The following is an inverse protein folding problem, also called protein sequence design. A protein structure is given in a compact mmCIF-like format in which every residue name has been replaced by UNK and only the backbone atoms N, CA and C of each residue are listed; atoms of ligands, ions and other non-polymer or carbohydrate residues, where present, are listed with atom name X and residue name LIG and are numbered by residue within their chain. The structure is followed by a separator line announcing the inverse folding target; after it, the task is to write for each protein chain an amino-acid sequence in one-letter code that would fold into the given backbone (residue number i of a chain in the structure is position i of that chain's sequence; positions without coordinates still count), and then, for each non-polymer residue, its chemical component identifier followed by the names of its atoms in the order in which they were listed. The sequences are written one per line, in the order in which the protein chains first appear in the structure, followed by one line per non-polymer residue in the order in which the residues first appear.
data_IF_521725036688
#
_entry.id   IF_521725036688
#
_cell.length_a   1.000
_cell.length_b   1.000
_cell.length_c   1.000
_cell.angle_alpha   90.00
_cell.angle_beta   90.00
_cell.angle_gamma   90.00
#
_symmetry.space_group_name_H-M   'P 1'
#
loop_
_entity.id
_entity.type
_entity.pdbx_description
1 polymer ?
#
# COMPACT_ATOMS: atom_id res chain seq x y z
N UNK A 1 4.38 18.69 1.14
CA UNK A 1 3.62 17.40 1.97
C UNK A 1 1.92 17.73 1.83
N UNK A 2 0.83 17.36 0.93
CA UNK A 2 -0.37 17.88 1.11
C UNK A 2 -0.88 16.11 2.18
N UNK A 3 -1.77 16.72 3.15
CA UNK A 3 -2.81 15.82 3.38
C UNK A 3 -4.26 15.74 3.02
N UNK A 4 -4.72 14.52 2.96
CA UNK A 4 -6.12 13.73 2.27
C UNK A 4 -6.77 12.84 3.60
N UNK A 5 -7.99 12.80 3.18
CA UNK A 5 -8.28 12.28 4.08
C UNK A 5 -8.93 10.86 3.45
N UNK A 6 -8.79 9.91 4.61
CA UNK A 6 -9.01 8.44 4.45
C UNK A 6 -9.67 7.90 3.99
N UNK A 7 -10.76 7.92 2.83
CA UNK A 7 -11.91 8.00 2.33
C UNK A 7 -12.95 8.83 3.14
N UNK A 8 -14.25 8.69 3.51
CA UNK A 8 -14.87 9.91 4.47
C UNK A 8 -14.50 9.78 5.93
N UNK A 9 -13.33 9.17 6.33
CA UNK A 9 -13.02 9.04 7.50
C UNK A 9 -12.63 10.92 8.71
N UNK A 10 -12.40 10.62 9.42
CA UNK A 10 -11.64 12.19 10.02
C UNK A 10 -10.19 11.89 9.68
N UNK A 11 -9.37 10.94 9.39
CA UNK A 11 -7.63 10.30 9.57
C UNK A 11 -7.64 11.26 8.32
N UNK A 12 -6.52 11.96 8.70
CA UNK A 12 -5.55 12.69 7.30
C UNK A 12 -4.67 11.90 7.49
N UNK A 13 -4.16 11.45 5.91
CA UNK A 13 -2.96 10.45 5.76
C UNK A 13 -1.98 12.08 4.79
N UNK A 14 -0.84 11.54 4.32
CA UNK A 14 -0.18 12.59 3.84
C UNK A 14 -0.24 11.60 2.51
N UNK A 15 0.05 12.18 1.55
CA UNK A 15 0.17 11.98 0.24
C UNK A 15 1.16 10.56 -0.40
N UNK A 16 2.36 10.96 0.64
CA UNK A 16 2.95 9.65 0.49
C UNK A 16 3.29 9.09 1.59
N UNK A 17 3.35 7.70 1.73
CA UNK A 17 3.05 7.20 2.74
C UNK A 17 4.38 6.16 2.73
N UNK A 18 4.85 5.57 3.87
CA UNK A 18 5.74 4.59 3.61
C UNK A 18 5.80 3.16 4.19
N UNK A 19 6.21 2.31 3.52
CA UNK A 19 6.32 0.52 3.30
C UNK A 19 7.34 0.35 3.96
N UNK A 20 7.45 -0.88 4.27
CA UNK A 20 8.22 -1.90 4.86
C UNK A 20 8.79 -2.71 4.21
N UNK A 21 7.87 -3.12 3.32
CA UNK A 21 7.93 -4.78 2.62
C UNK A 21 9.23 -5.11 2.12
N UNK A 22 9.65 -5.81 2.36
CA UNK A 22 10.91 -6.30 1.53
C UNK A 22 12.32 -5.81 1.98
N UNK A 23 11.93 -4.25 2.56
CA UNK A 23 13.28 -3.52 3.51
C UNK A 23 13.40 -3.74 4.50
N UNK A 24 12.76 -3.79 5.54
CA UNK A 24 12.80 -3.36 7.05
C UNK A 24 13.17 -5.18 6.96
N UNK A 25 14.20 -5.83 7.76
CA UNK A 25 14.67 -6.70 8.70
C UNK A 25 15.44 -8.03 7.54
N UNK A 26 14.90 -7.77 5.78
CA UNK A 26 15.31 -8.30 4.88
C UNK A 26 16.66 -7.52 4.59
N UNK A 27 16.74 -6.14 4.04
CA UNK A 27 17.78 -5.10 3.70
C UNK A 27 18.05 -4.43 4.55
N UNK A 28 17.67 -4.05 5.35
CA UNK A 28 17.86 -3.16 6.41
C UNK A 28 17.38 -3.58 7.89
N UNK A 29 18.42 -3.23 8.48
CA UNK A 29 18.40 -3.25 10.26
C UNK A 29 18.05 -2.00 10.86
N UNK A 30 18.39 -2.21 12.07
CA UNK A 30 17.69 -0.95 13.03
C UNK A 30 17.86 0.62 12.54
N UNK A 31 19.24 0.74 12.13
CA UNK A 31 19.85 1.80 12.58
C UNK A 31 19.37 2.16 10.89
N UNK A 32 20.14 1.65 9.69
CA UNK A 32 19.41 2.22 8.33
C UNK A 32 17.83 2.51 8.30
N UNK A 33 16.72 1.46 9.24
CA UNK A 33 15.36 1.69 9.05
C UNK A 33 15.16 3.10 10.07
N UNK A 34 15.99 3.71 10.80
CA UNK A 34 15.74 4.70 11.37
C UNK A 34 16.50 6.15 10.92
N UNK A 35 16.83 5.78 9.91
CA UNK A 35 17.27 7.13 8.86
C UNK A 35 16.16 7.34 7.88
N UNK A 36 15.87 5.87 7.43
CA UNK A 36 14.68 6.45 6.32
C UNK A 36 13.91 6.79 6.66
N UNK A 37 13.01 6.06 8.10
CA UNK A 37 11.62 7.13 9.12
C UNK A 37 12.12 8.24 9.25
N UNK A 38 12.94 8.75 9.84
CA UNK A 38 13.66 9.83 10.08
C UNK A 38 13.16 11.10 8.54
N UNK A 39 14.06 10.51 7.25
CA UNK A 39 14.36 10.97 6.75
C UNK A 39 12.26 11.06 5.85
N UNK A 40 11.47 10.16 5.76
CA UNK A 40 9.89 10.17 5.58
C UNK A 40 9.36 11.16 6.50
N UNK A 41 9.73 11.22 7.76
CA UNK A 41 9.11 11.65 9.17
C UNK A 41 8.89 13.43 8.76
N UNK A 42 10.40 13.90 8.36
CA UNK A 42 10.69 15.00 8.44
C UNK A 42 10.02 15.68 7.22
N UNK A 43 10.23 14.72 5.99
CA UNK A 43 9.33 15.17 4.70
C UNK A 43 7.63 15.14 4.65
N UNK A 44 7.12 15.47 5.87
CA UNK A 44 5.83 15.14 6.10
C UNK A 44 5.05 14.10 6.43
N UNK A 45 5.83 12.85 5.85
CA UNK A 45 5.03 11.58 6.01
C UNK A 45 4.31 11.13 7.61
N UNK A 46 3.41 10.39 7.24
CA UNK A 46 2.59 10.53 8.72
C UNK A 46 1.98 9.20 8.61
N UNK A 47 2.18 8.09 7.46
CA UNK A 47 1.76 6.95 7.83
C UNK A 47 2.91 5.76 7.71
N UNK A 48 2.91 4.71 7.94
CA UNK A 48 3.96 4.14 8.02
C UNK A 48 3.31 2.34 8.32
N UNK A 49 3.60 1.78 7.06
CA UNK A 49 2.97 0.40 6.80
C UNK A 49 4.10 -0.86 6.94
N UNK A 50 2.94 -1.91 7.67
CA UNK A 50 3.91 -3.37 8.36
C UNK A 50 2.70 -4.07 8.01
N UNK A 51 3.49 -5.11 8.59
CA UNK A 51 2.56 -6.37 8.52
C UNK A 51 3.06 -7.89 9.33
N UNK A 52 2.61 -8.69 9.95
CA UNK A 52 2.83 -9.62 10.63
C UNK A 52 3.93 -10.80 9.78
N UNK A 53 3.25 -10.76 8.51
CA UNK A 53 3.77 -12.02 7.14
C UNK A 53 5.28 -11.25 7.03
N UNK A 54 5.73 -9.84 7.04
CA UNK A 54 6.90 -9.53 6.49
C UNK A 54 7.88 -9.83 7.40
N UNK A 55 8.92 -10.85 6.95
CA UNK A 55 10.41 -11.18 7.91
C UNK A 55 9.79 -11.98 8.83
N UNK A 56 8.44 -12.78 8.77
CA UNK A 56 7.69 -13.53 10.09
C UNK A 56 7.95 -12.64 10.82
N UNK A 57 7.36 -11.31 10.99
CA UNK A 57 7.00 -10.14 12.03
C UNK A 57 8.41 -9.26 13.00
N UNK A 58 9.52 -9.64 12.07
CA UNK A 58 10.97 -9.30 11.96
C UNK A 58 10.66 -7.80 11.97
N UNK A 59 9.86 -7.28 10.68
CA UNK A 59 9.64 -6.18 10.38
C UNK A 59 9.22 -5.05 11.13
N UNK A 60 8.21 -5.76 11.52
CA UNK A 60 7.63 -4.84 12.74
C UNK A 60 8.34 -4.92 14.33
N UNK A 61 9.28 -5.36 14.54
CA UNK A 61 10.11 -5.63 15.85
C UNK A 61 11.16 -4.29 15.41
N UNK A 62 11.46 -4.41 14.01
CA UNK A 62 12.54 -3.02 13.62
C UNK A 62 12.28 -2.05 13.56
N UNK A 63 10.70 -2.06 13.17
CA UNK A 63 10.10 -0.42 12.83
C UNK A 63 9.71 -0.14 14.69
N UNK A 64 9.09 -0.68 14.66
CA UNK A 64 8.50 -0.53 16.39
C UNK A 64 9.48 0.05 17.20
N UNK A 65 11.53 -0.95 16.91
CA UNK A 65 12.01 -0.34 17.62
C UNK A 65 12.79 1.22 17.34
N UNK A 66 12.79 1.11 16.02
CA UNK A 66 13.18 2.96 15.53
C UNK A 66 12.26 3.89 15.91
N UNK A 67 11.30 3.43 16.06
CA UNK A 67 10.59 4.34 16.48
C UNK A 67 10.81 4.82 17.43
N UNK A 68 10.42 4.17 18.46
CA UNK A 68 10.74 4.14 19.76
C UNK A 68 12.35 4.97 20.57
N UNK A 69 13.02 4.47 19.73
CA UNK A 69 14.61 5.36 19.84
C UNK A 69 14.48 6.24 19.17
N UNK A 70 13.42 7.13 18.27
CA UNK A 70 13.31 8.35 17.64
C UNK A 70 12.59 9.04 18.49
N UNK A 71 11.73 8.78 19.77
CA UNK A 71 10.87 9.84 20.47
C UNK A 71 10.12 10.24 19.89
N UNK A 72 9.59 9.77 18.61
CA UNK A 72 8.07 10.20 18.18
C UNK A 72 6.55 10.76 19.31
N UNK A 73 6.35 11.41 19.57
CA UNK A 73 4.84 11.26 20.14
C UNK A 73 3.67 10.58 18.99
N UNK A 74 3.34 9.46 19.74
CA UNK A 74 2.20 8.59 19.55
C UNK A 74 1.11 9.39 18.48
N UNK A 75 0.76 10.74 18.96
CA UNK A 75 -0.30 11.72 17.96
C UNK A 75 0.30 12.05 16.83
N UNK A 76 1.19 11.74 16.51
CA UNK A 76 2.07 12.61 15.62
C UNK A 76 2.21 11.81 14.14
N UNK A 77 1.32 10.20 14.19
CA UNK A 77 2.28 9.20 13.31
C UNK A 77 0.92 8.04 13.19
N UNK A 78 0.83 7.91 12.21
CA UNK A 78 -0.06 6.86 11.56
C UNK A 78 0.62 5.46 11.77
N UNK A 79 0.38 4.31 12.46
CA UNK A 79 1.21 2.71 12.27
C UNK A 79 0.06 1.44 11.46
N UNK A 80 0.03 0.76 11.09
CA UNK A 80 -0.71 -0.22 10.26
C UNK A 80 0.28 -1.56 10.53
N UNK A 81 -0.39 -2.23 10.56
CA UNK A 81 -0.27 -3.90 10.32
C UNK A 81 -1.59 -4.69 9.76
N UNK A 82 -0.93 -6.36 9.07
CA UNK A 82 -1.74 -6.76 8.27
C UNK A 82 -1.98 -8.08 9.04
N UNK A 83 -2.54 -9.01 8.92
CA UNK A 83 -3.17 -9.88 9.48
C UNK A 83 -3.34 -11.20 8.34
N UNK A 84 -2.86 -12.26 8.15
CA UNK A 84 -3.52 -13.27 7.56
C UNK A 84 -2.29 -14.41 7.76
N UNK A 85 -0.83 -14.38 8.02
CA UNK A 85 0.14 -15.29 7.76
C UNK A 85 0.77 -14.73 8.82
N UNK A 86 0.54 -15.51 10.28
CA UNK A 86 1.58 -15.20 11.29
C UNK A 86 2.28 -16.31 11.35
N UNK A 87 2.04 -17.82 11.00
CA UNK A 87 2.89 -18.93 11.21
C UNK A 87 2.31 -19.97 10.79
N UNK A 88 3.19 -21.11 10.96
CA UNK A 88 3.08 -22.32 9.78
C UNK A 88 1.32 -23.46 10.84
N UNK A 89 1.36 -22.85 12.18
CA UNK A 89 -0.05 -23.65 12.76
C UNK A 89 -1.16 -23.57 11.77
N UNK A 90 -2.11 -24.37 12.08
CA UNK A 90 -3.58 -23.93 11.30
C UNK A 90 -4.21 -22.52 11.92
N UNK A 91 -3.92 -22.27 13.12
CA UNK A 91 -4.56 -21.30 14.07
C UNK A 91 -3.43 -20.21 14.09
N UNK A 92 -2.50 -19.94 13.46
CA UNK A 92 -1.78 -19.05 12.97
C UNK A 92 -1.94 -17.96 11.91
N UNK A 93 -2.81 -18.16 10.90
CA UNK A 93 -3.21 -17.96 9.29
C UNK A 93 -4.68 -17.84 9.68
N UNK A 94 -5.32 -16.56 8.30
CA UNK A 94 -6.81 -16.25 7.82
C UNK A 94 -7.32 -15.74 9.05
N UNK A 95 -8.10 -15.24 9.09
CA UNK A 95 -9.34 -14.50 9.42
C UNK A 95 -10.28 -14.44 10.63
N UNK A 96 -9.72 -15.72 10.54
CA UNK A 96 -10.67 -16.24 12.02
C UNK A 96 -10.44 -15.46 13.37
N UNK A 97 -11.53 -15.19 14.20
CA UNK A 97 -11.51 -14.14 15.36
C UNK A 97 -10.03 -14.19 16.37
N UNK A 98 -9.93 -15.88 16.37
CA UNK A 98 -9.06 -16.24 17.17
C UNK A 98 -7.33 -15.31 16.43
N UNK A 99 -7.29 -15.74 15.20
CA UNK A 99 -6.33 -15.51 14.64
C UNK A 99 -6.27 -13.86 14.80
N UNK A 100 -7.20 -12.85 14.08
CA UNK A 100 -7.24 -11.58 14.02
C UNK A 100 -6.95 -10.69 15.09
N UNK A 101 -7.47 -11.52 16.53
CA UNK A 101 -7.52 -11.09 17.95
C UNK A 101 -5.32 -11.02 18.51
N UNK A 102 -5.13 -12.50 18.14
CA UNK A 102 -3.86 -12.97 18.32
C UNK A 102 -2.58 -11.70 17.83
N UNK A 103 -2.90 -11.94 16.53
CA UNK A 103 -2.06 -11.11 15.59
C UNK A 103 -1.94 -9.83 15.94
N UNK A 104 -3.15 -9.01 16.33
CA UNK A 104 -3.09 -7.79 16.67
C UNK A 104 -2.57 -7.71 18.09
N UNK A 105 -3.04 -8.56 19.46
CA UNK A 105 -1.86 -8.45 20.54
C UNK A 105 -0.47 -8.82 20.31
N UNK A 106 0.16 -9.59 18.95
CA UNK A 106 1.48 -9.99 18.76
C UNK A 106 1.93 -8.32 18.13
N UNK A 107 1.00 -7.94 16.94
CA UNK A 107 1.68 -6.34 16.31
C UNK A 107 1.69 -5.34 17.15
N UNK A 108 1.10 -5.27 18.37
CA UNK A 108 1.11 -4.09 19.28
C UNK A 108 2.53 -4.32 20.23
N UNK A 109 2.77 -5.72 20.86
CA UNK A 109 4.14 -6.05 21.21
C UNK A 109 5.26 -5.50 19.98
N UNK A 110 5.19 -6.06 18.51
CA UNK A 110 6.11 -5.39 17.95
C UNK A 110 6.89 -4.42 17.60
N UNK A 111 5.49 -3.76 17.54
CA UNK A 111 5.41 -2.54 17.08
C UNK A 111 5.71 -1.30 18.29
N UNK A 112 5.53 -1.38 19.39
CA UNK A 112 5.85 -0.70 21.03
C UNK A 112 4.52 0.15 20.91
N UNK A 113 3.75 -0.34 20.85
CA UNK A 113 2.26 0.64 21.10
C UNK A 113 1.08 0.17 21.47
N UNK A 114 0.20 0.88 22.15
CA UNK A 114 -1.00 0.18 22.29
C UNK A 114 -2.26 0.20 21.39
N UNK A 115 -2.28 0.88 21.12
CA UNK A 115 -3.28 0.68 19.57
C UNK A 115 -2.25 0.70 17.93
N UNK A 116 -3.16 0.59 17.28
CA UNK A 116 -3.09 0.61 15.88
C UNK A 116 -3.72 1.59 15.11
N UNK A 117 -3.27 2.69 14.44
CA UNK A 117 -4.24 3.56 13.84
C UNK A 117 -5.16 2.50 12.99
N UNK A 118 -4.17 1.41 11.68
CA UNK A 118 -4.83 0.86 10.82
C UNK A 118 -4.45 -0.19 11.08
N UNK A 119 -5.50 -1.21 10.84
CA UNK A 119 -5.81 -2.67 11.20
C UNK A 119 -6.25 -3.15 10.09
N UNK A 120 -5.25 -4.62 8.79
CA UNK A 120 -5.40 -4.98 7.66
C UNK A 120 -6.29 -6.25 7.94
N UNK A 121 -7.26 -6.64 6.97
CA UNK A 121 -7.32 -8.02 6.57
C UNK A 121 -6.03 -8.06 5.29
N UNK A 122 -4.98 -9.10 5.32
CA UNK A 122 -3.74 -8.42 4.58
C UNK A 122 -4.27 -9.45 3.03
N UNK A 123 -5.50 -10.54 2.91
CA UNK A 123 -5.95 -10.68 2.13
C UNK A 123 -7.25 -11.29 2.66
N UNK A 124 -8.38 -11.86 1.23
CA UNK A 124 -9.50 -12.14 1.64
C UNK A 124 -9.19 -13.71 1.91
N UNK A 125 -10.11 -14.46 2.94
CA UNK A 125 -10.21 -15.82 3.74
C UNK A 125 -11.49 -16.60 3.20
N UNK A 126 -11.30 -17.25 2.51
CA UNK A 126 -12.49 -18.26 1.95
C UNK A 126 -12.66 -19.37 3.25
N UNK A 127 -12.34 -19.29 3.90
CA UNK A 127 -12.75 -20.20 5.30
C UNK A 127 -13.06 -20.00 6.13
N UNK A 128 -12.98 -18.60 6.34
CA UNK A 128 -13.68 -17.66 7.44
C UNK A 128 -15.28 -17.09 6.96
N UNK A 129 -16.30 -17.26 7.51
CA UNK A 129 -17.27 -16.28 7.02
C UNK A 129 -17.00 -14.36 7.37
N UNK A 130 -16.87 -14.18 6.16
CA UNK A 130 -16.97 -12.30 5.99
C UNK A 130 -17.40 -12.12 7.68
N UNK A 131 -18.81 -12.16 8.06
CA UNK A 131 -19.23 -12.02 9.41
C UNK A 131 -18.39 -12.13 10.90
N UNK A 132 -17.76 -13.42 10.75
CA UNK A 132 -17.16 -13.31 11.73
C UNK A 132 -15.30 -12.48 11.65
N UNK A 133 -14.69 -12.44 10.88
CA UNK A 133 -14.33 -11.13 10.48
C UNK A 133 -14.70 -9.76 10.82
N UNK A 134 -15.62 -9.66 10.21
CA UNK A 134 -15.91 -8.05 10.70
C UNK A 134 -16.22 -8.14 12.11
N UNK A 135 -16.81 -9.03 13.39
CA UNK A 135 -17.15 -8.83 14.05
C UNK A 135 -15.83 -8.81 14.99
N UNK A 136 -14.79 -10.00 14.64
CA UNK A 136 -12.99 -9.94 14.97
C UNK A 136 -12.92 -8.34 15.10
N UNK A 137 -12.78 -7.58 13.88
CA UNK A 137 -12.24 -5.82 13.80
C UNK A 137 -12.94 -5.27 14.59
N UNK A 138 -14.60 -5.78 14.92
CA UNK A 138 -14.95 -4.71 15.53
C UNK A 138 -14.72 -4.42 16.86
N UNK A 139 -14.62 -5.88 17.53
CA UNK A 139 -13.95 -6.42 18.93
C UNK A 139 -13.06 -5.67 19.75
N UNK A 140 -11.85 -5.72 18.58
CA UNK A 140 -10.30 -4.89 18.79
C UNK A 140 -10.58 -3.34 18.83
N UNK A 141 -11.56 -3.04 18.37
CA UNK A 141 -11.91 -1.11 17.94
C UNK A 141 -12.69 -1.08 19.44
N UNK A 142 -13.70 -2.00 19.86
CA UNK A 142 -14.40 -1.75 21.04
C UNK A 142 -13.42 -1.58 22.16
N UNK A 143 -12.28 -2.15 22.36
CA UNK A 143 -11.42 -2.92 23.30
C UNK A 143 -10.04 -1.84 23.29
N UNK A 144 -10.15 -1.15 22.20
CA UNK A 144 -9.38 0.32 21.94
C UNK A 144 -7.92 -0.09 21.32
N UNK A 145 -8.05 -1.29 20.68
CA UNK A 145 -6.12 -1.63 19.81
C UNK A 145 -6.42 -1.29 18.62
N UNK A 146 -7.34 -0.90 18.23
CA UNK A 146 -7.69 -0.14 17.03
C UNK A 146 -8.38 0.70 16.64
N UNK A 147 -7.92 1.68 15.62
CA UNK A 147 -9.04 2.72 15.38
C UNK A 147 -9.78 2.44 13.98
N UNK A 148 -9.03 2.30 13.11
CA UNK A 148 -9.81 2.03 12.07
C UNK A 148 -9.28 0.50 11.38
N UNK A 149 -10.00 0.26 10.65
CA UNK A 149 -9.89 -1.51 10.32
C UNK A 149 -10.15 -1.36 8.54
N UNK A 150 -9.40 -2.40 7.92
CA UNK A 150 -9.67 -2.13 6.36
C UNK A 150 -9.33 -3.49 5.96
N UNK A 151 -9.41 -3.59 4.56
CA UNK A 151 -9.26 -5.00 3.43
C UNK A 151 -7.84 -4.16 2.54
N UNK A 152 -7.68 -5.68 2.22
CA UNK A 152 -6.65 -5.78 1.47
C UNK A 152 -6.51 -7.13 0.33
N UNK A 153 -6.35 -6.11 -1.24
CA UNK A 153 -7.22 -7.30 -2.39
C UNK A 153 -8.64 -7.87 -1.97
N UNK A 154 -9.03 -7.08 -1.44
CA UNK A 154 -10.80 -7.78 -1.52
C UNK A 154 -11.49 -7.60 -2.59
N UNK A 155 -11.95 -8.52 -2.97
CA UNK A 155 -12.92 -7.65 -4.27
C UNK A 155 -14.00 -6.52 -3.79
N UNK A 156 -14.68 -5.90 -5.19
CA UNK A 156 -15.80 -5.49 -4.44
C UNK A 156 -17.14 -5.86 -3.74
N UNK A 157 -17.42 -6.94 -4.36
CA UNK A 157 -18.74 -7.83 -3.75
C UNK A 157 -17.74 -7.87 -2.41
N UNK A 158 -16.90 -8.25 -1.60
CA UNK A 158 -16.89 -9.08 -0.71
C UNK A 158 -16.55 -8.05 0.49
N UNK A 159 -16.58 -6.63 0.70
CA UNK A 159 -16.16 -5.32 0.55
C UNK A 159 -17.72 -4.52 1.30
N UNK A 160 -18.44 -5.13 0.21
CA UNK A 160 -19.59 -4.70 -0.11
C UNK A 160 -20.43 -5.94 1.15
N UNK A 161 -20.25 -6.68 1.30
CA UNK A 161 -20.64 -7.92 2.04
C UNK A 161 -20.23 -7.63 3.29
N UNK A 162 -19.04 -6.95 3.86
CA UNK A 162 -18.49 -6.25 4.89
C UNK A 162 -19.31 -5.37 5.39
N UNK A 163 -19.64 -4.19 4.63
CA UNK A 163 -20.56 -2.84 4.91
C UNK A 163 -21.45 -3.46 5.52
N UNK A 164 -22.45 -4.24 4.60
CA UNK A 164 -24.11 -4.83 4.91
C UNK A 164 -23.63 -5.71 5.95
N UNK A 165 -22.84 -6.23 6.69
CA UNK A 165 -22.69 -7.52 7.82
C UNK A 165 -22.96 -6.45 9.22
N UNK A 166 -21.83 -5.52 8.60
CA UNK A 166 -21.38 -3.96 9.77
C UNK A 166 -22.55 -3.63 10.25
N UNK A 167 -23.68 -2.95 9.27
CA UNK A 167 -25.07 -2.23 8.94
C UNK A 167 -25.82 -2.75 9.86
N UNK A 168 -26.25 -4.49 8.87
CA UNK A 168 -27.55 -5.07 9.90
C UNK A 168 -26.96 -5.64 11.45
N UNK A 169 -25.68 -5.91 12.06
CA UNK A 169 -25.04 -6.21 13.25
C UNK A 169 -24.92 -4.38 13.91
N UNK A 170 -25.23 -3.41 13.53
CA UNK A 170 -24.55 -2.37 14.26
C UNK A 170 -22.84 -2.31 14.38
N UNK A 171 -22.36 -3.06 13.99
CA UNK A 171 -20.63 -3.24 14.19
C UNK A 171 -20.04 -2.11 13.03
N UNK A 172 -18.43 -2.08 13.49
CA UNK A 172 -17.74 -0.98 12.74
C UNK A 172 -17.66 -1.59 11.33
N UNK A 173 -17.73 -0.94 9.78
CA UNK A 173 -17.87 -1.25 8.59
C UNK A 173 -16.31 -0.94 8.38
N UNK A 174 -15.58 -1.62 7.49
CA UNK A 174 -14.46 -1.37 6.79
C UNK A 174 -14.20 0.02 6.32
N UNK A 175 -13.04 0.89 6.59
CA UNK A 175 -13.02 2.41 6.41
C UNK A 175 -12.08 2.36 5.17
N UNK A 176 -10.43 1.51 4.43
CA UNK A 176 -10.11 1.73 3.72
C UNK A 176 -9.75 0.41 2.87
N UNK A 177 -9.29 0.17 1.61
CA UNK A 177 -8.85 -1.19 0.80
C UNK A 177 -7.37 -0.88 0.64
N UNK A 178 -6.69 -1.16 0.73
CA UNK A 178 -5.27 -1.29 0.70
C UNK A 178 -4.66 -2.65 -1.12
N UNK A 179 -4.92 -1.54 -2.31
CA UNK A 179 -5.04 -2.78 -3.30
C UNK A 179 -3.89 -1.97 -4.31
N UNK A 180 -2.91 -3.33 -5.21
CA UNK A 180 -2.27 -2.71 -6.14
C UNK A 180 -2.94 -1.69 -7.20
N UNK A 181 -1.91 -0.77 -6.92
CA UNK A 181 -2.29 0.54 -8.41
C UNK A 181 -1.09 0.83 -8.63
N UNK A 182 -1.18 0.96 -10.02
CA UNK A 182 0.17 1.12 -10.69
C UNK A 182 -0.23 1.37 -12.78
N UNK A 183 -0.01 2.56 -13.07
CA UNK A 183 0.20 2.07 -15.07
C UNK A 183 -0.46 0.74 -15.59
N UNK A 184 -0.28 -0.27 -15.03
CA UNK A 184 0.06 -1.50 -15.40
C UNK A 184 -1.10 -2.51 -14.41
N UNK A 185 -1.64 -1.96 -13.36
CA UNK A 185 -2.78 -2.39 -12.65
C UNK A 185 -3.82 -1.54 -12.29
N UNK A 186 -4.88 -1.48 -13.02
CA UNK A 186 -6.17 -0.64 -12.56
C UNK A 186 -7.21 -0.84 -12.24
N UNK A 187 -7.45 -1.98 -12.74
CA UNK A 187 -9.01 -2.68 -12.85
C UNK A 187 -9.65 -2.62 -11.05
N UNK A 188 -8.78 -2.86 -10.04
CA UNK A 188 -9.68 -2.75 -8.89
C UNK A 188 -9.81 -1.91 -8.71
N UNK A 189 -9.15 -0.63 -8.58
CA UNK A 189 -9.21 0.67 -8.42
C UNK A 189 -10.66 1.79 -8.73
N UNK A 190 -9.95 1.19 -10.67
CA UNK A 190 -11.12 2.41 -11.53
C UNK A 190 -12.15 1.65 -11.84
N UNK A 191 -12.46 0.61 -11.84
CA UNK A 191 -13.52 -0.51 -12.50
C UNK A 191 -14.25 -0.96 -11.12
N UNK A 192 -13.84 -2.08 -10.36
CA UNK A 192 -14.52 -2.81 -9.12
C UNK A 192 -15.21 -2.08 -7.94
N UNK A 193 -14.17 -0.76 -7.59
CA UNK A 193 -14.32 0.01 -6.46
C UNK A 193 -15.23 1.02 -6.67
N UNK A 194 -15.43 1.30 -7.73
CA UNK A 194 -16.21 2.70 -8.22
C UNK A 194 -17.05 2.68 -7.50
N UNK A 195 -18.58 1.74 -7.66
CA UNK A 195 -19.21 1.65 -7.20
C UNK A 195 -19.13 2.02 -5.04
N UNK A 196 -18.50 1.78 -4.86
CA UNK A 196 -17.91 1.53 -3.08
C UNK A 196 -18.07 2.72 -2.90
N UNK A 197 -16.78 3.48 -3.62
CA UNK A 197 -16.49 4.69 -2.86
C UNK A 197 -17.44 5.89 -2.49
N UNK A 198 -18.64 5.93 -3.26
CA UNK A 198 -19.92 7.05 -2.73
C UNK A 198 -20.97 5.75 -1.74
N UNK A 199 -20.88 5.04 -2.15
CA UNK A 199 -21.67 4.49 -1.43
C UNK A 199 -21.75 4.01 -0.12
N UNK A 200 -20.14 4.18 0.62
CA UNK A 200 -19.91 3.60 1.61
C UNK A 200 -18.59 4.24 1.85
N UNK A 201 -18.17 5.36 1.13
CA UNK A 201 -16.32 6.62 1.52
C UNK A 201 -15.52 5.57 1.75
N UNK A 202 -15.01 4.74 0.88
CA UNK A 202 -13.89 3.93 0.87
C UNK A 202 -13.35 4.63 0.74
N UNK A 203 -11.94 4.84 1.64
CA UNK A 203 -10.37 5.11 1.04
C UNK A 203 -9.80 4.29 0.72
N UNK A 204 -8.56 4.45 0.04
CA UNK A 204 -7.26 3.77 -0.71
C UNK A 204 -6.03 4.01 0.15
N UNK A 205 -5.53 3.01 0.28
CA UNK A 205 -3.76 2.95 0.48
C UNK A 205 -3.12 2.28 -0.51
N UNK A 206 -2.75 2.76 -1.68
CA UNK A 206 -2.03 2.00 -2.63
C UNK A 206 -1.02 1.89 -2.61
N UNK A 207 -0.70 0.02 -3.08
CA UNK A 207 0.56 -0.25 -3.13
C UNK A 207 1.23 -0.32 -4.13
N UNK A 208 2.52 -1.22 -4.43
CA UNK A 208 3.43 -0.82 -5.53
C UNK A 208 3.39 0.03 -6.52
N UNK A 209 3.58 1.61 -6.66
CA UNK A 209 2.98 2.35 -7.36
C UNK A 209 4.00 2.18 -8.18
N UNK A 210 5.16 2.00 -8.38
CA UNK A 210 6.23 1.69 -9.25
C UNK A 210 6.03 -0.17 -9.78
N UNK A 211 5.48 -0.58 -9.73
CA UNK A 211 5.36 -2.20 -9.91
C UNK A 211 6.52 -2.78 -9.96
N UNK A 212 7.05 -3.07 -8.53
CA UNK A 212 8.43 -3.78 -7.89
C UNK A 212 9.29 -2.82 -9.04
N UNK A 213 9.09 -1.69 -9.09
CA UNK A 213 10.80 -0.80 -9.95
C UNK A 213 10.75 -1.27 -11.49
N UNK A 214 9.31 -1.76 -11.75
CA UNK A 214 9.50 -1.36 -13.49
C UNK A 214 9.58 -0.29 -13.83
N UNK A 215 8.35 0.40 -13.74
CA UNK A 215 7.61 1.98 -13.54
C UNK A 215 9.42 2.51 -13.07
N UNK A 216 10.77 2.45 -13.21
CA UNK A 216 11.93 2.90 -13.00
C UNK A 216 12.55 3.23 -13.89
N UNK A 217 12.59 2.35 -15.03
CA UNK A 217 13.40 2.25 -16.20
C UNK A 217 14.48 0.96 -15.85
N UNK A 218 14.64 0.76 -14.98
CA UNK A 218 16.19 0.26 -14.00
C UNK A 218 16.00 -1.52 -15.02
N UNK A 219 15.15 -1.57 -15.33
CA UNK A 219 14.60 -3.22 -15.96
C UNK A 219 15.09 -3.00 -17.67
N UNK A 220 15.47 -2.22 -17.91
CA UNK A 220 15.29 -1.48 -19.66
C UNK A 220 15.76 -2.55 -20.65
N UNK A 221 17.54 -2.86 -19.89
CA UNK A 221 18.53 -3.44 -20.64
C UNK A 221 18.76 -4.88 -19.59
N UNK A 222 18.11 -5.57 -18.88
CA UNK A 222 18.25 -6.84 -18.24
C UNK A 222 17.69 -6.42 -16.62
N UNK A 223 18.11 -7.75 -15.76
CA UNK A 223 17.75 -7.53 -14.66
C UNK A 223 19.20 -6.76 -13.71
N UNK A 224 19.91 -6.06 -13.25
CA UNK A 224 20.42 -5.46 -12.91
C UNK A 224 21.20 -5.93 -11.23
N UNK A 225 21.77 -6.29 -10.71
CA UNK A 225 22.45 -6.79 -9.41
C UNK A 225 22.11 -5.85 -8.52
N UNK A 226 21.58 -6.73 -7.25
CA UNK A 226 21.35 -5.76 -6.57
C UNK A 226 19.72 -5.27 -6.88
N UNK A 227 19.13 -5.52 -7.66
CA UNK A 227 17.80 -5.01 -8.04
C UNK A 227 16.98 -6.04 -7.00
N UNK A 228 15.57 -6.23 -6.61
CA UNK A 228 14.50 -6.66 -6.05
C UNK A 228 14.35 -8.16 -7.00
N UNK A 229 14.45 -8.17 -8.45
CA UNK A 229 14.22 -9.22 -9.23
C UNK A 229 15.50 -10.04 -9.33
N UNK A 230 17.03 -9.58 -8.47
CA UNK A 230 18.00 -10.42 -8.48
C UNK A 230 17.88 -10.92 -6.74
N UNK A 231 16.83 -10.85 -6.04
CA UNK A 231 17.00 -11.49 -4.62
C UNK A 231 16.40 -12.28 -4.62
N UNK A 232 16.79 -13.53 -3.37
CA UNK A 232 16.69 -15.04 -3.38
C UNK A 232 14.92 -14.94 -3.16
N UNK A 233 14.16 -15.88 -3.53
CA UNK A 233 12.53 -15.72 -3.42
C UNK A 233 11.99 -14.55 -3.79
N UNK A 234 12.54 -13.85 -4.85
CA UNK A 234 12.30 -13.27 -5.90
C UNK A 234 12.10 -13.41 -7.50
N UNK A 235 12.21 -14.82 -7.61
CA UNK A 235 12.20 -15.38 -9.03
C UNK A 235 11.08 -15.85 -9.82
N UNK A 236 9.87 -15.27 -9.41
CA UNK A 236 8.66 -14.94 -9.67
C UNK A 236 8.98 -13.51 -10.29
N UNK A 237 9.62 -12.69 -9.73
CA UNK A 237 9.18 -11.18 -10.26
C UNK A 237 10.10 -11.30 -11.15
N UNK A 238 11.39 -12.23 -11.39
CA UNK A 238 12.19 -12.00 -12.67
C UNK A 238 11.47 -12.69 -13.69
N UNK A 239 11.20 -13.76 -13.30
CA UNK A 239 10.09 -14.24 -14.19
C UNK A 239 9.03 -13.50 -15.11
N UNK A 240 8.66 -12.68 -14.42
CA UNK A 240 7.05 -12.05 -14.68
C UNK A 240 7.61 -11.05 -15.80
N UNK A 241 9.43 -10.63 -15.55
CA UNK A 241 10.13 -9.51 -16.25
C UNK A 241 10.62 -9.83 -17.26
N UNK A 242 11.09 -11.22 -17.67
CA UNK A 242 11.88 -11.76 -18.56
C UNK A 242 10.38 -12.33 -19.34
N UNK A 243 9.31 -12.36 -19.11
CA UNK A 243 8.01 -13.17 -19.48
C UNK A 243 7.75 -12.47 -20.57
N UNK A 244 6.84 -12.59 -22.12
CA UNK A 244 6.58 -11.79 -23.25
C UNK A 244 5.42 -10.54 -22.46
N UNK A 245 5.20 -10.90 -21.43
CA UNK A 245 4.31 -9.94 -21.13
C UNK A 245 5.17 -8.77 -19.99
N UNK A 246 5.97 -9.05 -19.42
CA UNK A 246 7.63 -8.40 -19.07
C UNK A 246 7.65 -7.51 -20.16
N UNK A 247 8.13 -8.22 -21.47
CA UNK A 247 8.99 -7.76 -22.22
C UNK A 247 8.27 -6.12 -22.96
N UNK A 248 6.65 -6.75 -23.22
CA UNK A 248 5.52 -5.31 -23.44
C UNK A 248 5.89 -4.67 -22.98
N UNK A 249 5.49 -4.77 -21.64
CA UNK A 249 5.80 -3.60 -20.20
C UNK A 249 7.53 -2.77 -20.40
N UNK A 250 7.93 -3.37 -20.42
CA UNK A 250 9.52 -2.76 -21.22
C UNK A 250 9.13 -1.65 -21.93
N UNK A 251 9.13 -2.26 -22.82
CA UNK A 251 8.85 -1.17 -24.30
C UNK A 251 7.58 -0.19 -24.17
N UNK A 252 6.34 -0.22 -23.16
CA UNK A 252 5.86 0.84 -22.76
C UNK A 252 6.65 1.52 -21.96
N UNK A 253 7.37 1.15 -20.65
CA UNK A 253 7.91 1.83 -20.06
C UNK A 253 9.02 2.63 -20.92
N UNK A 254 9.86 2.16 -22.01
CA UNK A 254 10.88 3.19 -22.26
C UNK A 254 9.80 4.58 -23.37
N UNK A 255 8.34 4.15 -23.37
CA UNK A 255 7.24 5.61 -24.23
C UNK A 255 7.02 5.88 -23.65
N UNK A 256 6.85 5.53 -22.13
CA UNK A 256 6.59 6.59 -20.92
C UNK A 256 7.67 7.67 -20.66
N UNK A 257 8.66 6.88 -20.56
CA UNK A 257 10.29 7.71 -20.30
C UNK A 257 10.49 8.67 -21.27
N UNK A 258 10.29 8.82 -22.59
CA UNK A 258 9.99 9.80 -23.37
C UNK A 258 8.99 10.77 -22.73
N UNK A 259 7.97 10.61 -22.20
CA UNK A 259 7.07 11.43 -21.64
C UNK A 259 7.00 12.26 -20.71
N UNK A 260 7.61 11.29 -19.82
CA UNK A 260 8.34 12.10 -18.52
C UNK A 260 9.20 13.13 -19.01
N UNK A 261 10.09 12.45 -19.86
CA UNK A 261 11.36 13.67 -20.07
C UNK A 261 10.61 14.82 -20.44
N UNK A 262 9.92 14.53 -21.50
CA UNK A 262 8.82 15.70 -22.02
C UNK A 262 8.20 16.69 -21.09
N UNK A 263 8.12 16.04 -19.72
CA UNK A 263 7.26 16.98 -18.49
C UNK A 263 8.48 17.36 -17.68
N UNK A 264 9.62 17.17 -18.08
CA UNK A 264 10.84 17.75 -17.08
C UNK A 264 10.96 17.13 -16.14
N UNK A 265 10.31 15.43 -15.63
CA UNK A 265 10.53 14.64 -14.81
C UNK A 265 10.58 13.51 -15.14
N UNK A 266 11.41 12.85 -14.34
CA UNK A 266 11.67 11.43 -14.52
C UNK A 266 10.98 10.05 -14.60
N UNK A 267 10.37 9.00 -15.06
CA UNK A 267 8.87 8.25 -15.52
C UNK A 267 8.90 7.61 -13.78
N UNK A 268 9.79 7.22 -12.82
CA UNK A 268 8.99 7.25 -11.46
C UNK A 268 8.41 8.56 -10.81
N UNK A 269 8.37 9.48 -10.80
CA UNK A 269 7.98 10.70 -10.75
C UNK A 269 6.80 10.30 -11.21
N UNK A 270 6.91 10.61 -12.54
CA UNK A 270 5.44 10.71 -13.80
C UNK A 270 4.55 9.22 -13.20
N UNK A 271 5.29 8.08 -12.90
CA UNK A 271 3.86 7.11 -12.35
C UNK A 271 3.55 6.97 -10.76
N UNK A 272 4.52 7.61 -9.99
CA UNK A 272 3.67 8.42 -8.51
C UNK A 272 2.70 9.28 -9.05
N UNK A 273 3.54 10.06 -9.30
CA UNK A 273 2.37 11.38 -9.88
C UNK A 273 1.19 10.91 -10.55
N UNK A 274 1.07 9.89 -11.34
CA UNK A 274 -0.08 9.59 -11.73
C UNK A 274 -1.05 8.91 -10.51
N UNK A 275 -0.88 7.76 -9.60
CA UNK A 275 -1.26 7.31 -9.32
C UNK A 275 -2.12 8.57 -7.97
N UNK A 276 -1.23 8.82 -7.79
CA UNK A 276 -0.96 10.42 -6.97
C UNK A 276 -2.97 11.42 -7.57
N UNK A 277 -2.95 11.57 -8.74
CA UNK A 277 -3.84 11.98 -9.49
C UNK A 277 -5.11 11.80 -9.25
N UNK A 278 -5.33 10.23 -9.13
CA UNK A 278 -6.39 9.71 -9.37
C UNK A 278 -7.00 9.80 -7.60
N UNK A 279 -8.31 10.84 -7.81
CA UNK A 279 -8.99 11.14 -6.35
C UNK A 279 -9.12 10.28 -5.16
N UNK A 280 -9.34 9.10 -6.00
CA UNK A 280 -9.92 8.09 -4.77
C UNK A 280 -8.51 7.37 -3.83
N UNK A 281 -7.53 7.60 -4.54
CA UNK A 281 -6.07 7.61 -4.05
C UNK A 281 -6.06 8.61 -2.46
N UNK A 282 -6.02 8.24 -1.24
CA UNK A 282 -5.48 8.90 -0.62
C UNK A 282 -4.36 8.68 -0.24
N UNK A 283 -3.72 7.70 -0.16
CA UNK A 283 -2.03 7.23 -0.13
C UNK A 283 -1.78 7.12 -0.76
N UNK A 284 -0.03 7.34 -1.47
CA UNK A 284 0.52 6.51 -2.16
C UNK A 284 1.82 5.56 -1.33
N UNK A 285 1.92 3.92 -1.12
CA UNK A 285 2.44 3.89 -0.70
C UNK A 285 4.04 3.11 -1.28
N UNK A 286 4.72 4.38 -0.76
CA UNK A 286 6.72 4.60 -1.22
C UNK A 286 7.28 3.15 -0.59
N UNK A 287 7.70 2.77 -1.12
CA UNK A 287 9.44 1.36 -0.27
C UNK A 287 10.33 1.93 -0.99
N UNK A 288 11.35 2.29 -0.26
CA UNK A 288 12.67 2.19 -0.58
C UNK A 288 13.82 1.61 0.46
N UNK A 289 14.84 1.22 -0.14
CA UNK A 289 15.71 0.47 0.52
C UNK A 289 17.17 1.38 0.50
N UNK A 290 16.91 2.45 0.63
CA UNK A 290 18.16 3.39 0.10
C UNK A 290 18.16 5.48 0.55
N UNK A 291 18.07 5.85 1.37
CA UNK A 291 17.88 7.14 2.10
C UNK A 291 17.87 7.99 0.69
N UNK A 292 18.51 7.64 -0.64
CA UNK A 292 18.69 8.70 -2.10
C UNK A 292 17.06 8.49 -3.02
N UNK A 293 17.14 6.94 -2.74
CA UNK A 293 16.00 6.95 -3.48
C UNK A 293 13.89 6.94 -2.73
N UNK A 294 14.27 7.65 -1.23
CA UNK A 294 13.30 7.99 -0.66
C UNK A 294 13.44 9.56 -1.08
N UNK A 295 14.13 10.33 -0.83
CA UNK A 295 14.31 11.50 -1.18
C UNK A 295 14.20 11.85 -2.91
N UNK A 296 14.46 11.30 -3.57
CA UNK A 296 14.16 11.03 -4.85
C UNK A 296 13.12 11.22 -5.19
N UNK A 297 12.00 9.74 -4.77
CA UNK A 297 10.31 9.41 -5.10
C UNK A 297 9.77 10.69 -4.12
N UNK A 298 10.24 11.46 -3.14
CA UNK A 298 9.71 12.80 -2.65
C UNK A 298 9.60 14.05 -3.38
N UNK A 299 10.47 14.25 -4.32
CA UNK A 299 10.70 14.94 -4.98
C UNK A 299 9.75 15.10 -6.12
N UNK A 300 9.36 13.89 -6.40
CA UNK A 300 8.35 13.85 -7.47
C UNK A 300 6.82 14.44 -7.22
N UNK A 301 6.95 15.17 -6.41
CA UNK A 301 5.41 16.09 -5.12
C UNK A 301 5.86 17.30 -6.06
N UNK A 302 7.11 17.41 -6.41
CA UNK A 302 7.39 19.46 -6.75
C UNK A 302 6.94 19.46 -8.50
N UNK A 303 6.86 18.23 -8.78
CA UNK A 303 6.59 17.98 -10.29
C UNK A 303 4.70 18.06 -10.39
N UNK A 304 3.86 18.03 -9.39
CA UNK A 304 2.67 17.78 -9.66
C UNK A 304 1.66 18.19 -11.06
N UNK A 305 2.01 20.08 -10.89
CA UNK A 305 1.38 21.21 -12.09
C UNK A 305 2.23 20.72 -13.31
N UNK A 306 2.93 19.63 -13.94
CA UNK A 306 3.68 19.16 -14.83
C UNK A 306 2.86 17.67 -15.46
N UNK A 307 1.81 17.07 -14.81
CA UNK A 307 1.05 16.51 -15.08
C UNK A 307 -0.53 16.90 -15.73
N UNK A 308 -0.23 17.61 -16.89
CA UNK A 308 -0.81 17.93 -17.47
C UNK A 308 -1.90 16.78 -17.88
N UNK A 309 -3.67 17.69 -18.19
CA UNK A 309 -4.43 16.72 -19.13
C UNK A 309 -4.22 15.83 -20.36
N UNK A 310 -2.76 16.56 -21.20
CA UNK A 310 -1.90 16.21 -22.56
C UNK A 310 -0.89 15.44 -21.96
N UNK A 311 -0.54 15.38 -20.66
CA UNK A 311 0.36 13.68 -20.27
C UNK A 311 0.06 12.97 -20.01
N UNK A 312 -1.54 13.19 -19.22
CA UNK A 312 -2.29 11.99 -19.13
C UNK A 312 -3.15 11.28 -19.95
N UNK A 313 -3.33 12.24 -21.50
CA UNK A 313 -3.77 11.94 -22.41
C UNK A 313 -2.80 10.63 -23.34
N UNK A 314 -1.55 11.16 -23.54
CA UNK A 314 -0.32 10.65 -24.00
C UNK A 314 0.01 8.81 -23.11
N UNK A 315 -0.24 9.40 -21.51
CA UNK A 315 0.32 8.23 -20.90
C UNK A 315 -1.08 6.82 -21.56
N UNK A 316 -2.30 7.08 -21.55
CA UNK A 316 -3.72 6.26 -21.90
C UNK A 316 -2.79 5.72 -23.08
N UNK A 317 -2.53 6.66 -24.45
CA UNK A 317 -1.93 5.87 -25.71
C UNK A 317 -0.84 4.70 -25.59
N UNK A 318 -0.09 4.93 -25.07
CA UNK A 318 0.42 4.27 -24.49
C UNK A 318 0.33 2.90 -23.67
N UNK A 319 -0.42 2.85 -22.45
CA UNK A 319 -0.62 1.97 -21.83
C UNK A 319 -1.80 0.95 -22.10
N UNK A 320 -2.52 1.55 -22.83
CA UNK A 320 -3.94 1.11 -23.39
C UNK A 320 -4.55 0.01 -23.10
N UNK A 321 -4.93 0.37 -21.13
CA UNK A 321 -5.59 -0.50 -20.33
C UNK A 321 -6.78 0.01 -19.33
N UNK A 322 -7.13 1.61 -19.91
CA UNK A 322 -7.93 2.11 -19.19
C UNK A 322 -9.00 1.30 -18.64
N UNK A 323 -9.80 0.95 -17.83
CA UNK A 323 -10.97 -0.21 -17.72
C UNK A 323 -11.99 0.63 -18.46
N UNK A 324 -13.09 -0.08 -18.81
CA UNK A 324 -14.56 0.51 -19.52
C UNK A 324 -15.46 1.29 -18.53
N UNK A 325 -15.47 2.23 -18.75
CA UNK A 325 -16.26 2.77 -17.60
C UNK A 325 -17.73 2.38 -17.49
N UNK A 326 -18.23 2.25 -16.70
CA UNK A 326 -20.04 1.86 -16.47
C UNK A 326 -20.73 2.10 -17.76
N UNK A 327 -21.39 0.82 -18.56
CA UNK A 327 -22.24 1.38 -19.27
C UNK A 327 -23.68 1.85 -18.77
N UNK A 328 -24.56 2.90 -18.98
CA UNK A 328 -25.41 3.24 -19.10
C UNK A 328 -26.32 2.64 -20.35
N UNK A 329 -27.21 1.64 -19.73
CA UNK A 329 -28.38 0.92 -20.59
C UNK A 329 -29.84 1.52 -20.20
#
# INVERSE_FOLDING_TARGET
MDYRRLGKSGLKVSEFSFGSWVTFAKQVDVQPAKDLLTAAYDAGINFFDNAEGYEAGRSELVMGQAIHELGWSRDSYIVSSKVFWGGEKPTQRGLSAKHVTEAAHAALKRLRVDHLDLYFCHRPDIDTPIEETVRAMHNLIVQGKVLYWGTSEWSGQQITEAHLVARRDGLTPPTMEQPQYNLFERDKVERDYAPIYDSYGLGTTIWSPLASGLLTGKYNDGIPQGSRAALPGYEWLRDIIAGPKGRRRVEQVKALARIADGAGMPIHHLALLWCLANPRVSTVILGASKLDQLHDNLKALDGKAALTPDVLAAIEEVVQNKPEAPQRF
#
